data_IF_492971728493
#
_entry.id   IF_492971728493
#
_cell.length_a   1.000
_cell.length_b   1.000
_cell.length_c   1.000
_cell.angle_alpha   90.00
_cell.angle_beta   90.00
_cell.angle_gamma   90.00
#
_symmetry.space_group_name_H-M   'P 1'
#
loop_
_entity.id
_entity.type
_entity.pdbx_description
1 polymer ?
#
# COMPACT_ATOMS: atom_id res chain seq x y z
N UNK A 1 -17.25 2.98 -11.01
CA UNK A 1 -16.52 0.95 -10.71
C UNK A 1 -15.72 1.39 -9.29
N UNK A 2 -16.30 1.03 -8.14
CA UNK A 2 -15.96 0.91 -7.29
C UNK A 2 -14.80 -0.15 -7.31
N UNK A 3 -12.97 0.68 -6.96
CA UNK A 3 -11.62 0.10 -6.89
C UNK A 3 -11.79 -0.79 -5.47
N UNK A 4 -11.46 -2.02 -5.84
CA UNK A 4 -11.73 -2.82 -4.51
C UNK A 4 -9.92 -3.33 -4.84
N UNK A 5 -9.59 -3.95 -3.24
CA UNK A 5 -8.66 -4.65 -3.42
C UNK A 5 -8.11 -5.86 -4.16
N UNK A 6 -9.06 -6.32 -4.19
CA UNK A 6 -9.23 -7.46 -5.66
C UNK A 6 -8.49 -7.22 -6.82
N UNK A 7 -9.03 -5.94 -7.10
CA UNK A 7 -8.73 -5.47 -8.64
C UNK A 7 -6.74 -5.37 -8.67
N UNK A 8 -6.35 -4.47 -7.49
CA UNK A 8 -5.53 -4.70 -7.13
C UNK A 8 -4.24 -5.57 -7.23
N UNK A 9 -5.02 -6.68 -6.33
CA UNK A 9 -3.88 -7.73 -6.02
C UNK A 9 -4.06 -8.29 -7.70
N UNK A 10 -5.52 -8.27 -8.35
CA UNK A 10 -5.05 -9.26 -9.46
C UNK A 10 -4.21 -8.48 -10.51
N UNK A 11 -3.86 -7.50 -10.72
CA UNK A 11 -3.57 -6.65 -11.20
C UNK A 11 -1.62 -6.97 -11.46
N UNK A 12 -1.18 -7.05 -9.73
CA UNK A 12 -0.22 -7.23 -9.15
C UNK A 12 0.56 -8.89 -9.39
N UNK A 13 -0.76 -9.73 -9.19
CA UNK A 13 -0.13 -11.13 -9.56
C UNK A 13 -0.08 -11.29 -11.56
N UNK A 14 -0.40 -9.99 -12.05
CA UNK A 14 -0.12 -10.31 -13.88
C UNK A 14 1.32 -9.50 -13.95
N UNK A 15 1.69 -9.03 -12.94
CA UNK A 15 2.72 -8.06 -12.83
C UNK A 15 2.52 -6.63 -13.60
N UNK A 16 1.41 -5.99 -13.03
CA UNK A 16 0.80 -4.98 -13.45
C UNK A 16 0.94 -4.31 -12.55
N UNK A 17 2.09 -3.48 -12.08
CA UNK A 17 2.70 -2.78 -10.82
C UNK A 17 3.63 -1.63 -11.54
N UNK A 18 3.34 -0.86 -10.90
CA UNK A 18 3.70 0.72 -10.90
C UNK A 18 4.62 1.57 -9.86
N UNK A 19 5.75 1.86 -10.33
CA UNK A 19 6.25 2.37 -8.73
C UNK A 19 6.38 4.02 -9.45
N UNK A 20 5.29 5.20 -8.40
CA UNK A 20 6.18 6.68 -8.93
C UNK A 20 7.17 6.80 -8.71
N UNK A 21 7.86 7.34 -9.19
CA UNK A 21 9.37 8.31 -8.85
C UNK A 21 9.62 8.72 -7.32
N UNK A 22 8.45 9.49 -6.92
CA UNK A 22 8.49 9.33 -5.50
C UNK A 22 8.48 8.43 -4.30
N UNK A 23 7.37 7.34 -4.60
CA UNK A 23 7.93 5.94 -4.08
C UNK A 23 9.52 5.43 -3.94
N UNK A 24 9.75 5.45 -5.16
CA UNK A 24 11.36 5.26 -5.30
C UNK A 24 11.96 5.50 -4.47
N UNK A 25 11.89 6.65 -4.34
CA UNK A 25 12.66 7.84 -3.43
C UNK A 25 12.56 7.30 -1.90
N UNK A 26 11.16 7.68 -1.53
CA UNK A 26 10.77 6.81 -0.21
C UNK A 26 11.26 5.51 0.32
N UNK A 27 11.23 4.69 -0.78
CA UNK A 27 11.90 3.47 -0.67
C UNK A 27 13.42 3.16 -0.47
N UNK A 28 14.09 3.78 -1.57
CA UNK A 28 16.06 4.20 -1.16
C UNK A 28 16.05 4.49 -0.17
N UNK A 29 15.49 5.88 1.04
CA UNK A 29 15.74 6.06 1.97
C UNK A 29 15.54 5.36 3.11
N UNK A 30 14.26 4.72 2.78
CA UNK A 30 13.91 3.69 4.04
C UNK A 30 14.03 2.63 4.15
N UNK A 31 15.17 1.73 2.92
CA UNK A 31 15.44 0.68 3.00
C UNK A 31 15.03 -0.35 2.51
N UNK A 32 13.84 0.05 2.22
CA UNK A 32 12.71 -0.73 1.69
C UNK A 32 12.70 -1.61 0.42
N UNK A 33 12.90 -2.93 0.24
CA UNK A 33 12.90 -3.31 -0.88
C UNK A 33 11.49 -3.34 -1.76
N UNK A 34 11.40 -3.64 -2.98
CA UNK A 34 10.33 -3.78 -3.68
C UNK A 34 9.39 -5.56 -3.26
N UNK A 35 10.31 -6.16 -2.65
CA UNK A 35 9.55 -7.86 -2.38
C UNK A 35 8.77 -6.97 -1.07
N UNK A 36 8.89 -6.44 -0.35
CA UNK A 36 8.49 -6.34 0.96
C UNK A 36 6.96 -5.24 0.69
N UNK A 37 7.52 -4.41 -0.73
CA UNK A 37 6.28 -3.40 -1.07
C UNK A 37 5.37 -4.85 -1.55
N UNK A 38 5.52 -5.42 -2.65
CA UNK A 38 4.54 -7.02 -3.03
C UNK A 38 3.78 -7.77 -2.21
N UNK A 39 4.78 -8.13 -1.45
CA UNK A 39 4.02 -8.84 -0.25
C UNK A 39 3.30 -8.03 0.74
N UNK A 40 3.62 -6.91 1.29
CA UNK A 40 2.65 -5.94 1.59
C UNK A 40 1.21 -6.04 0.55
N UNK A 41 1.28 -5.70 -0.20
CA UNK A 41 0.09 -5.50 -1.09
C UNK A 41 -1.06 -7.04 -1.20
N UNK A 42 0.15 -7.59 -1.55
CA UNK A 42 -0.71 -9.62 -1.66
C UNK A 42 -0.76 -9.93 -0.53
N UNK A 43 -0.14 -9.88 0.60
CA UNK A 43 -0.57 -10.54 1.79
C UNK A 43 -1.00 -9.64 2.92
N UNK A 44 -0.15 -8.78 2.85
CA UNK A 44 -0.99 -7.85 4.29
C UNK A 44 -2.26 -6.87 3.94
N UNK A 45 -2.46 -6.61 5.56
CA UNK A 45 -3.87 -6.16 5.51
C UNK A 45 -4.21 -4.27 4.65
N UNK A 46 -5.34 -4.65 4.11
CA UNK A 46 -6.12 -3.21 3.72
C UNK A 46 -6.01 -2.23 5.00
N UNK A 47 -5.62 -1.21 5.66
CA UNK A 47 -6.13 -0.35 6.72
C UNK A 47 -7.07 0.57 6.63
N UNK A 48 -6.96 1.15 5.00
CA UNK A 48 -7.59 2.47 4.44
C UNK A 48 -7.71 2.61 3.34
N UNK A 49 -9.26 2.81 3.22
CA UNK A 49 -9.70 3.53 2.12
C UNK A 49 -9.65 4.76 1.78
N UNK A 50 -8.89 5.65 0.59
CA UNK A 50 -9.06 7.02 0.53
C UNK A 50 -9.47 7.39 -0.91
N UNK A 51 -10.96 7.92 -0.76
CA UNK A 51 -11.86 8.21 -1.91
C UNK A 51 -11.88 10.09 -2.13
N UNK A 52 -11.19 10.65 -1.25
CA UNK A 52 -11.95 12.19 -1.48
C UNK A 52 -10.90 12.91 -2.25
N UNK A 53 -9.54 12.45 -3.60
CA UNK A 53 -9.33 12.58 -4.36
C UNK A 53 -9.47 12.34 -5.77
N UNK A 54 -8.73 12.46 -6.63
CA UNK A 54 -8.71 12.29 -8.41
C UNK A 54 -8.80 10.67 -8.50
N UNK A 55 -7.93 10.30 -8.15
CA UNK A 55 -7.70 8.56 -7.73
C UNK A 55 -7.99 8.04 -6.80
N UNK A 56 -8.84 6.43 -6.35
CA UNK A 56 -9.23 6.00 -4.70
C UNK A 56 -7.44 5.26 -4.61
N UNK A 57 -7.39 5.38 -3.73
CA UNK A 57 -6.21 4.60 -3.00
C UNK A 57 -6.36 3.71 -2.02
N UNK A 58 -5.72 2.74 -1.71
CA UNK A 58 -5.74 1.76 -0.48
C UNK A 58 -4.86 2.16 0.06
N UNK A 59 -4.55 2.32 1.24
CA UNK A 59 -3.24 1.71 2.11
C UNK A 59 -3.02 0.44 3.02
N UNK A 60 -2.29 -0.42 2.35
CA UNK A 60 -2.00 -1.53 2.66
C UNK A 60 -0.72 -1.59 3.92
N UNK A 61 -0.90 -2.50 5.26
CA UNK A 61 0.01 -2.30 6.33
C UNK A 61 0.87 -3.77 5.46
N UNK A 62 2.33 -3.63 6.04
CA UNK A 62 3.02 -4.91 6.17
C UNK A 62 2.53 -6.27 6.52
N UNK A 63 2.74 -7.25 5.81
CA UNK A 63 2.09 -8.47 5.85
C UNK A 63 3.06 -9.23 7.14
N UNK A 64 2.49 -8.94 8.12
CA UNK A 64 3.39 -9.31 9.37
C UNK A 64 2.72 -9.80 10.80
N UNK A 65 2.90 -11.29 11.78
CA UNK A 65 2.51 -10.84 12.56
C UNK A 65 2.78 -10.20 13.81
N UNK A 66 3.94 -9.51 13.73
CA UNK A 66 4.17 -8.42 14.77
C UNK A 66 3.63 -6.97 14.36
N UNK A 67 4.17 -5.61 15.07
CA UNK A 67 3.74 -4.52 14.50
C UNK A 67 4.24 -4.07 13.79
N UNK A 68 3.67 -3.72 12.06
CA UNK A 68 3.83 -3.31 10.66
C UNK A 68 4.98 -2.36 11.04
N UNK A 69 6.16 -2.67 10.28
CA UNK A 69 7.01 -1.75 10.23
C UNK A 69 7.02 -0.24 9.56
N UNK A 70 6.32 -0.57 8.22
CA UNK A 70 5.54 0.17 7.16
C UNK A 70 4.25 -0.12 6.70
N UNK A 71 3.75 0.55 5.97
CA UNK A 71 2.63 0.82 5.18
C UNK A 71 3.02 1.22 3.32
N UNK A 72 2.13 0.89 2.63
CA UNK A 72 1.98 1.18 1.27
C UNK A 72 0.80 1.64 0.73
N UNK A 73 0.97 3.09 0.04
CA UNK A 73 0.23 3.47 -0.59
C UNK A 73 -0.51 3.06 -2.25
N UNK A 74 -1.23 2.51 -2.60
CA UNK A 74 -1.12 2.10 -3.91
C UNK A 74 -2.81 2.78 -4.21
N UNK A 75 -2.72 3.24 -5.36
CA UNK A 75 -3.88 3.94 -6.29
C UNK A 75 -4.18 2.68 -7.85
N UNK A 76 -5.04 2.57 -7.51
CA UNK A 76 -6.11 1.83 -8.75
C UNK A 76 -6.30 2.47 -10.18
N UNK A 77 -5.15 2.61 -11.26
CA UNK A 77 -5.39 2.91 -12.14
C UNK A 77 -6.46 1.77 -13.41
N UNK A 78 -7.56 2.13 -13.35
CA UNK A 78 -8.30 1.47 -14.24
C UNK A 78 -8.19 1.84 -15.40
N UNK A 79 -7.74 2.65 -15.79
CA UNK A 79 -7.50 3.36 -17.26
C UNK A 79 -6.12 1.83 -17.93
N UNK A 80 -5.30 1.78 -17.23
CA UNK A 80 -4.59 1.02 -17.68
C UNK A 80 -4.60 -0.44 -17.27
N UNK A 81 -4.90 -0.41 -16.22
CA UNK A 81 -5.33 -1.88 -15.17
C UNK A 81 -3.59 -2.16 -14.23
N UNK A 82 -3.34 -1.18 -13.87
CA UNK A 82 -1.71 -1.19 -12.85
C UNK A 82 -2.19 -1.11 -11.47
N UNK A 83 -1.79 -1.54 -10.67
CA UNK A 83 -1.77 -1.26 -9.63
C UNK A 83 -0.40 -0.22 -9.05
N UNK A 84 -0.59 1.40 -8.98
CA UNK A 84 0.06 2.36 -8.94
C UNK A 84 0.80 2.71 -7.51
N UNK A 85 1.69 2.13 -6.80
CA UNK A 85 2.45 2.44 -5.93
C UNK A 85 2.64 4.35 -5.47
N UNK A 86 1.98 4.58 -5.08
CA UNK A 86 1.89 5.82 -5.31
C UNK A 86 3.33 6.43 -3.77
N UNK A 87 3.08 5.63 -2.55
CA UNK A 87 4.56 5.84 -1.94
C UNK A 87 4.30 4.62 -0.87
N UNK A 88 5.57 4.68 0.11
CA UNK A 88 5.99 3.55 1.07
C UNK A 88 6.25 4.67 2.28
N UNK A 89 5.88 4.44 3.46
CA UNK A 89 5.57 4.93 4.77
C UNK A 89 6.20 4.02 5.80
N UNK A 90 7.23 4.75 6.51
CA UNK A 90 7.29 4.08 8.00
C UNK A 90 5.95 3.94 9.11
N UNK A 91 5.73 3.57 9.49
CA UNK A 91 4.70 3.07 10.57
C UNK A 91 5.40 4.40 12.01
N UNK A 92 4.36 5.18 11.85
CA UNK A 92 5.09 5.62 13.00
C UNK A 92 3.81 6.23 14.18
N UNK A 93 4.21 5.96 15.38
CA UNK A 93 3.53 5.44 16.62
C UNK A 93 2.76 7.15 17.12
N UNK A 94 2.98 7.98 16.79
CA UNK A 94 1.95 9.45 16.55
C UNK A 94 1.13 9.08 15.53
N UNK A 95 0.90 8.42 14.69
CA UNK A 95 0.11 8.67 13.36
C UNK A 95 -0.64 7.62 13.55
N UNK A 96 -0.44 6.44 13.76
CA UNK A 96 -1.08 5.06 14.07
C UNK A 96 -0.98 4.30 15.18
N UNK A 97 -1.93 3.55 16.01
CA UNK A 97 -2.63 2.88 16.84
C UNK A 97 -2.35 1.33 16.00
N UNK A 98 -1.93 0.77 16.92
CA UNK A 98 -2.29 -1.22 16.43
C UNK A 98 -3.18 -1.94 17.45
N UNK A 99 -4.24 -2.01 16.57
CA UNK A 99 -5.33 -3.09 17.70
C UNK A 99 -5.51 -4.19 17.10
N UNK A 100 -6.10 -4.89 17.31
CA UNK A 100 -6.03 -6.66 16.75
C UNK A 100 -5.58 -6.68 15.59
N UNK A 101 -4.54 -6.77 15.49
CA UNK A 101 -3.52 -6.92 14.40
C UNK A 101 -3.42 -5.70 13.32
N UNK A 102 -4.40 -5.13 13.25
CA UNK A 102 -4.49 -3.72 12.13
C UNK A 102 -3.73 -2.55 12.87
N UNK A 103 -3.36 -1.74 12.38
CA UNK A 103 -3.08 0.03 11.78
C UNK A 103 -4.24 -0.14 11.79
N UNK A 104 -4.68 1.19 12.90
CA UNK A 104 -5.94 2.45 12.70
C UNK A 104 -5.18 3.93 13.15
N UNK A 105 -6.07 4.62 12.24
CA UNK A 105 -5.47 6.31 12.58
C UNK A 105 -5.85 6.37 13.35
N UNK A 106 -5.11 7.28 14.69
CA UNK A 106 -5.18 7.62 15.91
C UNK A 106 -6.68 8.92 15.72
#
# INVERSE_FOLDING_TARGET
MKITVKFIRKWLNKGNIVYTDHAQERMKERKIKSSKVVEAILNGKPIEKQDHDRDMKIIFQEATNDIPECYVVVAADTSTSHAVVVTVCKTKKEVWDFINGLMARK
#
